data_IF_754532070544
#
_entry.id   IF_754532070544
#
_cell.length_a   1.000
_cell.length_b   1.000
_cell.length_c   1.000
_cell.angle_alpha   90.00
_cell.angle_beta   90.00
_cell.angle_gamma   90.00
#
_symmetry.space_group_name_H-M   'P 1'
#
loop_
_entity.id
_entity.type
_entity.pdbx_description
1 polymer ?
#
# COMPACT_ATOMS: atom_id res chain seq x y z
N UNK A 1 -22.52 12.34 -9.92
CA UNK A 1 -21.03 11.34 -9.83
C UNK A 1 -20.23 11.48 -9.12
N UNK A 2 -20.15 10.84 -7.95
CA UNK A 2 -19.26 10.95 -7.06
C UNK A 2 -17.81 10.43 -7.17
N UNK A 3 -16.71 11.59 -7.50
CA UNK A 3 -15.01 10.68 -7.75
C UNK A 3 -14.79 10.09 -6.23
N UNK A 4 -13.89 9.12 -6.51
CA UNK A 4 -12.85 9.01 -5.31
C UNK A 4 -12.17 9.78 -4.75
N UNK A 5 -11.58 10.99 -5.03
CA UNK A 5 -11.61 12.01 -4.78
C UNK A 5 -11.95 13.40 -3.67
N UNK A 6 -13.67 12.95 -4.06
CA UNK A 6 -14.64 13.42 -3.21
C UNK A 6 -14.80 13.04 -1.51
N UNK A 7 -14.84 11.81 -1.53
CA UNK A 7 -14.30 10.89 -0.29
C UNK A 7 -13.32 10.79 0.06
N UNK A 8 -13.62 10.98 2.07
CA UNK A 8 -12.44 11.10 2.88
C UNK A 8 -11.73 9.74 2.91
N UNK A 9 -10.32 9.70 2.58
CA UNK A 9 -9.90 8.33 2.89
C UNK A 9 -10.53 7.41 3.61
N UNK A 10 -10.92 7.77 5.00
CA UNK A 10 -10.62 7.02 5.98
C UNK A 10 -11.99 6.39 5.97
N UNK A 11 -13.14 7.08 5.38
CA UNK A 11 -14.72 6.21 5.00
C UNK A 11 -14.54 5.20 3.65
N UNK A 12 -13.56 5.66 2.50
CA UNK A 12 -13.45 4.49 1.70
C UNK A 12 -12.80 3.69 1.50
N UNK A 13 -11.44 3.78 2.61
CA UNK A 13 -10.90 2.40 2.73
C UNK A 13 -11.33 1.41 3.35
N UNK A 14 -12.17 1.20 4.05
CA UNK A 14 -12.87 0.03 4.80
C UNK A 14 -13.31 -0.61 4.02
N UNK A 15 -14.61 0.04 3.64
CA UNK A 15 -15.27 -0.62 2.15
C UNK A 15 -14.44 -1.03 0.74
N UNK A 16 -13.54 -0.39 0.76
CA UNK A 16 -12.57 -1.22 -0.48
C UNK A 16 -12.43 -1.92 -0.05
N UNK A 17 -11.37 -2.03 1.08
CA UNK A 17 -10.93 -3.33 1.41
C UNK A 17 -11.99 -4.85 1.56
N UNK A 18 -12.68 -4.38 2.09
CA UNK A 18 -13.92 -5.71 2.16
C UNK A 18 -14.38 -6.23 0.52
N UNK A 19 -14.55 -5.16 0.00
CA UNK A 19 -14.69 -5.60 -1.71
C UNK A 19 -13.69 -6.17 -2.08
N UNK A 20 -12.25 -5.57 -1.73
CA UNK A 20 -10.75 -6.41 -2.08
C UNK A 20 -11.01 -8.12 -1.81
N UNK A 21 -11.52 -7.80 -1.12
CA UNK A 21 -11.33 -9.32 0.26
C UNK A 21 -12.50 -10.49 -0.27
N UNK A 22 -13.96 -9.94 -0.54
CA UNK A 22 -15.08 -10.41 -1.57
C UNK A 22 -14.70 -11.32 -2.60
N UNK A 23 -14.07 -9.88 -3.76
CA UNK A 23 -13.44 -10.53 -4.90
C UNK A 23 -12.17 -11.25 -4.65
N UNK A 24 -11.27 -11.94 -3.92
CA UNK A 24 -10.13 -12.23 -4.02
C UNK A 24 -9.25 -11.85 -4.98
N UNK A 25 -9.48 -10.49 -4.89
CA UNK A 25 -8.35 -9.70 -5.77
C UNK A 25 -6.70 -9.54 -5.54
N UNK A 26 -7.01 -9.65 -4.01
CA UNK A 26 -5.63 -9.94 -2.93
C UNK A 26 -5.51 -10.89 -1.92
N UNK A 27 -4.56 -11.65 -1.76
CA UNK A 27 -4.15 -12.68 -0.83
C UNK A 27 -2.99 -12.14 0.02
N UNK A 28 -2.98 -12.02 1.38
CA UNK A 28 -1.62 -12.03 1.86
C UNK A 28 -1.29 -13.18 2.15
N UNK A 29 0.39 -12.86 1.48
CA UNK A 29 1.11 -13.91 1.75
C UNK A 29 1.56 -14.80 3.30
N UNK A 30 2.08 -15.49 3.03
CA UNK A 30 2.52 -16.36 4.57
C UNK A 30 3.68 -15.44 5.19
N UNK A 31 4.06 -14.19 4.51
CA UNK A 31 5.34 -13.61 5.90
C UNK A 31 4.71 -12.45 5.63
N UNK A 32 3.74 -12.16 5.34
CA UNK A 32 2.70 -10.66 5.70
C UNK A 32 2.56 -10.37 7.26
N UNK A 33 2.35 -11.39 7.98
CA UNK A 33 2.00 -11.58 9.52
C UNK A 33 3.54 -11.36 9.97
N UNK A 34 4.52 -11.48 9.72
CA UNK A 34 6.27 -11.65 10.69
C UNK A 34 6.54 -10.37 10.27
N UNK A 35 6.20 -9.71 9.09
CA UNK A 35 6.95 -8.45 8.90
C UNK A 35 6.54 -6.94 9.09
N UNK A 36 7.32 -6.05 8.86
CA UNK A 36 6.95 -4.39 9.51
C UNK A 36 6.43 -3.92 7.81
N UNK A 37 5.76 -3.03 8.11
CA UNK A 37 5.74 -2.13 6.61
C UNK A 37 6.77 -1.57 6.05
N UNK A 38 7.70 -0.92 6.43
CA UNK A 38 8.79 -0.30 6.19
C UNK A 38 10.00 -0.20 7.53
N UNK A 39 11.38 0.37 7.11
CA UNK A 39 12.19 0.22 7.85
C UNK A 39 11.76 1.28 8.91
N UNK A 40 10.90 2.36 8.85
CA UNK A 40 10.98 3.26 9.81
C UNK A 40 9.53 2.73 10.81
N UNK A 41 9.11 2.05 10.84
CA UNK A 41 8.31 0.91 11.82
C UNK A 41 9.60 0.42 12.51
N UNK A 42 8.89 0.19 14.04
CA UNK A 42 9.68 -0.48 14.83
C UNK A 42 8.51 -1.60 15.17
N UNK A 43 7.08 -1.80 15.23
CA UNK A 43 6.80 -3.10 15.25
C UNK A 43 5.69 -3.24 13.76
N UNK A 44 5.18 -4.47 13.67
CA UNK A 44 4.19 -5.06 12.33
C UNK A 44 2.96 -4.44 12.81
N UNK A 45 2.01 -4.51 11.57
CA UNK A 45 0.49 -4.23 11.64
C UNK A 45 0.06 -4.85 12.66
N UNK A 46 -0.55 -3.98 13.60
CA UNK A 46 -1.74 -4.47 14.84
C UNK A 46 -2.81 -5.21 14.17
N UNK A 47 -3.68 -4.62 13.42
CA UNK A 47 -4.93 -5.50 12.53
C UNK A 47 -4.71 -6.37 11.55
N UNK A 48 -5.15 -7.83 11.45
CA UNK A 48 -5.01 -8.70 11.51
C UNK A 48 -5.08 -8.57 9.44
N UNK A 49 -6.32 -7.75 9.15
CA UNK A 49 -6.68 -7.71 7.84
C UNK A 49 -5.57 -6.00 7.63
N UNK A 50 -4.72 -6.02 7.74
CA UNK A 50 -3.99 -5.11 7.35
C UNK A 50 -3.57 -4.47 5.42
N UNK A 51 -3.18 -6.24 4.62
CA UNK A 51 -2.54 -6.50 3.87
C UNK A 51 -4.15 -5.82 2.83
N UNK A 52 -5.66 -5.77 3.36
CA UNK A 52 -6.43 -6.06 2.72
C UNK A 52 -6.49 -3.61 2.81
N UNK A 53 -6.17 -3.57 3.67
CA UNK A 53 -6.41 -1.97 3.74
C UNK A 53 -5.34 -1.45 2.89
N UNK A 54 -4.19 -1.97 3.32
CA UNK A 54 -2.75 -1.45 2.62
C UNK A 54 -3.23 -1.77 1.11
N UNK A 55 -3.77 -2.64 0.44
CA UNK A 55 -4.00 -2.61 -0.95
C UNK A 55 -5.26 -1.52 -1.82
N UNK A 56 -6.25 -1.43 -0.18
CA UNK A 56 -7.13 -0.51 -0.82
C UNK A 56 -6.50 0.90 -0.98
N UNK A 57 -5.47 1.14 -0.32
CA UNK A 57 -5.21 2.42 -0.04
C UNK A 57 -4.28 2.61 -1.21
N UNK A 58 -2.64 1.67 -1.69
CA UNK A 58 -2.14 1.76 -2.88
C UNK A 58 -3.28 1.72 -3.78
N UNK A 59 -4.52 1.00 -4.53
CA UNK A 59 -5.32 1.47 -5.28
C UNK A 59 -5.83 2.61 -5.70
N UNK A 60 -6.09 3.45 -4.29
CA UNK A 60 -6.54 4.72 -4.24
C UNK A 60 -5.50 5.75 -4.90
N UNK A 61 -4.25 5.42 -4.30
CA UNK A 61 -3.16 6.14 -4.64
C UNK A 61 -2.50 6.29 -6.02
N UNK A 62 -2.29 5.45 -6.27
CA UNK A 62 -2.08 4.50 -8.34
C UNK A 62 -3.28 5.71 -8.55
N UNK A 63 -4.74 5.51 -8.74
CA UNK A 63 -5.91 6.22 -9.43
C UNK A 63 -5.68 7.88 -9.00
N UNK A 64 -5.42 8.33 -7.85
CA UNK A 64 -5.04 9.70 -7.27
C UNK A 64 -3.38 10.31 -8.00
N UNK A 65 -2.62 9.74 -8.23
CA UNK A 65 -1.23 10.06 -9.13
C UNK A 65 -1.10 9.62 -9.85
N UNK A 66 -1.91 8.40 -11.08
CA UNK A 66 -1.47 8.30 -12.23
C UNK A 66 -0.32 7.04 -12.03
N UNK A 67 0.20 7.54 -13.36
CA UNK A 67 1.41 6.60 -13.79
C UNK A 67 2.71 6.62 -12.09
N UNK A 68 2.59 5.57 -11.60
CA UNK A 68 3.61 5.48 -10.39
C UNK A 68 4.30 4.28 -10.20
N UNK A 69 5.41 4.21 -9.96
CA UNK A 69 6.67 2.93 -9.71
C UNK A 69 6.56 2.82 -8.26
N UNK A 70 7.08 1.41 -7.88
CA UNK A 70 7.10 0.98 -6.69
C UNK A 70 7.80 1.87 -6.08
N UNK A 71 9.20 2.90 -6.23
CA UNK A 71 10.20 3.58 -5.82
C UNK A 71 9.24 4.90 -5.16
N UNK A 72 8.56 5.75 -5.48
CA UNK A 72 7.51 6.30 -5.56
C UNK A 72 6.63 5.98 -4.92
N UNK A 73 6.07 5.41 -4.92
CA UNK A 73 5.28 4.42 -3.70
C UNK A 73 5.70 4.40 -2.81
N UNK A 74 7.06 3.26 -2.07
CA UNK A 74 7.60 3.55 -1.09
C UNK A 74 7.90 4.40 -0.49
N UNK A 75 8.43 5.99 -1.18
CA UNK A 75 7.91 6.93 -0.85
C UNK A 75 6.84 7.70 0.09
N UNK A 76 6.17 7.43 -0.33
CA UNK A 76 4.57 7.83 -0.27
C UNK A 76 4.34 7.35 0.68
N UNK A 77 4.72 6.45 1.21
CA UNK A 77 4.20 5.17 2.07
C UNK A 77 5.70 5.17 3.48
N UNK A 78 6.62 5.91 3.27
CA UNK A 78 7.76 6.08 4.06
C UNK A 78 7.08 7.14 5.28
N UNK A 79 8.03 7.32 6.23
CA UNK A 79 8.18 8.14 7.45
C UNK A 79 9.28 8.64 7.93
N UNK A 80 9.41 9.32 9.15
CA UNK A 80 10.56 9.42 10.20
C UNK A 80 10.85 8.16 10.75
N UNK A 81 11.98 7.76 10.65
CA UNK A 81 13.20 6.88 11.02
C UNK A 81 13.63 7.32 12.73
N UNK A 82 13.30 6.65 13.80
CA UNK A 82 14.30 6.59 14.61
C UNK A 82 15.14 5.72 14.87
N UNK A 83 16.71 6.60 15.09
CA UNK A 83 17.87 6.02 15.60
C UNK A 83 18.59 6.10 16.44
N UNK A 84 17.90 6.32 17.30
CA UNK A 84 18.19 6.10 18.41
C UNK A 84 18.80 7.49 19.17
N UNK A 85 20.04 7.48 19.09
CA UNK A 85 20.51 9.04 19.97
C UNK A 85 21.15 9.86 18.81
N UNK A 86 21.01 9.11 17.59
CA UNK A 86 21.35 10.18 16.42
C UNK A 86 20.00 10.62 15.91
N UNK A 87 19.69 12.05 15.08
CA UNK A 87 18.90 12.69 14.46
C UNK A 87 17.64 11.53 13.30
N UNK A 88 16.68 12.06 14.17
CA UNK A 88 15.75 11.05 12.53
C UNK A 88 15.92 11.81 11.40
N UNK A 89 15.90 10.77 10.79
CA UNK A 89 15.46 11.03 8.83
C UNK A 89 14.36 10.54 8.41
N UNK A 90 14.17 10.72 7.16
CA UNK A 90 13.14 9.81 6.49
C UNK A 90 13.56 9.29 5.47
N UNK A 91 12.89 7.59 6.15
CA UNK A 91 12.84 6.32 5.41
C UNK A 91 11.34 5.76 4.52
N UNK A 92 11.86 5.14 3.16
CA UNK A 92 10.83 4.70 2.45
C UNK A 92 10.04 3.81 3.13
N UNK A 93 8.81 3.18 2.59
CA UNK A 93 8.54 2.25 3.28
C UNK A 93 8.71 0.82 2.69
N UNK A 94 8.23 -0.11 2.89
CA UNK A 94 8.74 -1.45 2.24
C UNK A 94 8.34 -1.55 0.48
N UNK A 95 9.18 -1.82 0.01
CA UNK A 95 9.33 -1.51 -1.53
C UNK A 95 8.84 -3.22 -1.61
N UNK A 96 9.06 -4.33 -1.13
CA UNK A 96 8.95 -5.79 -1.30
C UNK A 96 7.27 -5.97 -0.92
N UNK A 97 6.64 -4.91 0.21
CA UNK A 97 5.44 -5.61 0.48
C UNK A 97 4.23 -4.31 -0.30
N UNK A 98 5.05 -3.15 -1.17
CA UNK A 98 4.28 -2.80 -2.14
C UNK A 98 3.78 -3.27 -3.49
N UNK A 99 5.21 -3.99 -4.09
CA UNK A 99 5.23 -4.69 -5.11
C UNK A 99 4.62 -6.14 -5.04
N UNK A 100 4.61 -7.20 -4.02
CA UNK A 100 3.65 -7.66 -4.35
C UNK A 100 2.20 -7.81 -4.59
N UNK A 101 1.58 -6.68 -3.25
CA UNK A 101 0.24 -5.75 -3.79
C UNK A 101 0.04 -5.30 -4.80
N UNK A 102 0.44 -4.59 -5.98
CA UNK A 102 0.66 -4.41 -7.29
C UNK A 102 0.96 -5.77 -7.80
N UNK A 103 1.41 -6.14 -8.04
CA UNK A 103 1.36 -7.69 -8.69
C UNK A 103 0.03 -8.40 -8.62
N UNK A 104 -0.39 -8.56 -7.09
CA UNK A 104 -1.54 -9.11 -6.74
C UNK A 104 -2.89 -8.18 -7.57
N UNK A 105 -2.91 -6.88 -7.66
CA UNK A 105 -3.71 -5.83 -8.08
C UNK A 105 -3.56 -5.82 -9.70
N UNK A 106 -2.15 -6.43 -10.75
CA UNK A 106 -2.32 -6.32 -11.62
C UNK A 106 -2.95 -7.92 -12.23
N UNK A 107 -2.56 -9.22 -11.67
CA UNK A 107 -3.32 -10.08 -11.66
C UNK A 107 -4.84 -10.31 -11.44
N UNK A 108 -5.47 -9.23 -10.90
CA UNK A 108 -6.97 -9.31 -10.41
C UNK A 108 -7.55 -8.57 -12.03
N UNK A 109 -6.60 -7.46 -12.71
CA UNK A 109 -6.80 -6.48 -13.42
C UNK A 109 -7.36 -5.05 -13.32
N UNK A 110 -7.30 -5.28 -12.03
CA UNK A 110 -7.49 -3.26 -11.17
C UNK A 110 -6.17 -2.67 -11.45
N UNK A 111 -5.19 -2.73 -11.95
CA UNK A 111 -3.94 -2.19 -12.30
C UNK A 111 -2.97 -2.52 -13.46
N UNK A 112 -2.78 -1.46 -14.39
CA UNK A 112 -2.08 -2.22 -15.69
C UNK A 112 -0.71 -1.78 -15.70
N UNK A 113 0.30 -2.09 -16.03
CA UNK A 113 1.37 -1.56 -16.19
C UNK A 113 1.29 -0.64 -17.77
N UNK A 114 1.87 0.41 -17.65
CA UNK A 114 1.75 1.40 -18.75
C UNK A 114 3.24 2.00 -19.30
N UNK A 115 3.34 1.46 -20.88
CA UNK A 115 4.91 0.98 -21.30
C UNK A 115 5.90 1.51 -20.71
N UNK A 116 6.82 0.52 -20.19
CA UNK A 116 8.30 0.98 -19.81
C UNK A 116 7.87 1.82 -18.68
N UNK A 117 7.33 2.06 -18.57
CA UNK A 117 7.57 3.36 -17.46
C UNK A 117 6.89 3.30 -15.83
N UNK A 118 7.00 1.99 -15.50
CA UNK A 118 5.91 1.63 -14.26
C UNK A 118 5.24 0.06 -14.52
#
# INVERSE_FOLDING_TARGET
MTHPNDVPPSKLLPPLAAELKNRNAVAPPPWATFVKTGVHKQRGPTAPDWWYLRSASVLRKIFVLGTVGTERLAAEYGGKRDRGSAPYHARSGSRAVLREIVQQLEKSGLVRAYKNQG
#
